data_IF_123863024192
#
_entry.id   IF_123863024192
#
_cell.length_a   1.000
_cell.length_b   1.000
_cell.length_c   1.000
_cell.angle_alpha   90.00
_cell.angle_beta   90.00
_cell.angle_gamma   90.00
#
_symmetry.space_group_name_H-M   'P 1'
#
loop_
_entity.id
_entity.type
_entity.pdbx_description
1 polymer ?
#
# COMPACT_ATOMS: atom_id res chain seq x y z
N UNK A 1 22.97 20.37 17.64
CA UNK A 1 22.64 19.88 16.57
C UNK A 1 21.02 20.01 16.53
N UNK A 2 20.53 20.61 15.74
CA UNK A 2 18.64 21.02 15.44
C UNK A 2 17.89 20.40 15.92
N UNK A 3 17.03 19.94 16.75
CA UNK A 3 16.14 19.22 16.70
C UNK A 3 14.74 19.85 15.64
N UNK A 4 15.27 19.36 14.22
CA UNK A 4 13.65 20.26 13.45
C UNK A 4 13.44 19.73 12.61
N UNK A 5 13.23 18.21 12.48
CA UNK A 5 12.74 17.03 11.84
C UNK A 5 11.31 16.35 12.16
N UNK A 6 11.39 16.35 13.50
CA UNK A 6 9.90 15.62 13.84
C UNK A 6 8.42 16.29 13.42
N UNK A 7 8.36 17.30 13.35
CA UNK A 7 6.94 17.90 13.81
C UNK A 7 6.25 18.05 12.22
N UNK A 8 6.97 17.29 10.97
CA UNK A 8 6.82 17.65 9.51
C UNK A 8 6.15 15.69 8.75
N UNK A 9 6.66 14.95 9.50
CA UNK A 9 6.32 13.72 9.53
C UNK A 9 5.02 13.33 10.14
N UNK A 10 4.07 13.07 8.82
CA UNK A 10 2.29 12.57 9.93
C UNK A 10 2.51 10.92 8.98
N UNK A 11 2.76 10.17 10.34
CA UNK A 11 2.24 8.78 10.10
C UNK A 11 1.13 8.71 9.23
N UNK A 12 1.26 7.47 8.25
CA UNK A 12 -0.30 6.80 7.93
C UNK A 12 -1.34 6.18 9.21
N UNK A 13 -2.14 7.31 9.06
CA UNK A 13 -3.43 6.95 10.17
C UNK A 13 -4.31 5.77 9.67
N UNK A 14 -4.89 5.47 10.02
CA UNK A 14 -6.23 4.42 9.54
C UNK A 14 -6.62 5.04 8.16
N UNK A 15 -6.99 3.67 7.34
CA UNK A 15 -7.32 4.11 5.37
C UNK A 15 -8.15 5.49 5.33
N UNK A 16 -9.19 5.08 5.91
CA UNK A 16 -10.05 6.65 5.95
C UNK A 16 -9.22 7.83 6.24
N UNK A 17 -8.75 8.16 7.06
CA UNK A 17 -7.67 9.31 7.61
C UNK A 17 -6.91 9.71 6.28
N UNK A 18 -5.84 8.06 6.27
CA UNK A 18 -5.03 8.55 4.90
C UNK A 18 -5.57 8.58 3.50
N UNK A 19 -6.87 9.02 3.63
CA UNK A 19 -8.16 8.50 2.40
C UNK A 19 -8.25 10.10 2.02
N UNK A 20 -8.62 10.60 3.27
CA UNK A 20 -9.28 11.91 3.93
C UNK A 20 -8.04 13.17 3.05
N UNK A 21 -7.30 12.84 3.99
CA UNK A 21 -5.74 13.55 3.19
C UNK A 21 -4.89 13.41 2.40
N UNK A 22 -5.03 12.64 1.51
CA UNK A 22 -4.73 12.13 0.31
C UNK A 22 -5.68 12.60 -0.61
N UNK A 23 -6.72 12.89 -0.39
CA UNK A 23 -8.20 13.53 -1.35
C UNK A 23 -9.38 12.47 -1.83
N UNK A 24 -8.93 11.58 -1.34
CA UNK A 24 -10.33 10.27 -1.47
C UNK A 24 -11.39 10.80 -1.21
N UNK A 25 -12.72 10.95 -2.17
CA UNK A 25 -13.80 11.48 -1.62
C UNK A 25 -14.73 9.97 -1.33
N UNK A 26 -14.65 10.36 0.05
CA UNK A 26 -15.91 9.45 0.98
C UNK A 26 -16.46 9.77 1.52
N UNK A 27 -18.19 9.76 1.51
CA UNK A 27 -19.49 9.83 1.35
C UNK A 27 -19.72 9.24 3.46
N UNK A 28 -18.98 8.80 3.62
CA UNK A 28 -19.66 7.98 5.10
C UNK A 28 -18.25 7.82 5.89
N UNK A 29 -18.62 8.49 7.39
CA UNK A 29 -17.74 8.39 8.41
C UNK A 29 -17.72 7.39 9.20
N UNK A 30 -16.48 6.65 9.41
CA UNK A 30 -16.18 5.70 10.74
C UNK A 30 -15.13 6.54 11.13
N UNK A 31 -14.95 7.04 12.80
CA UNK A 31 -13.97 7.68 13.46
C UNK A 31 -13.31 6.56 13.90
N UNK A 32 -12.27 6.67 13.08
CA UNK A 32 -11.03 5.20 13.61
C UNK A 32 -10.19 5.56 14.97
N UNK A 33 -10.21 4.73 16.29
CA UNK A 33 -9.45 4.90 17.11
C UNK A 33 -8.62 3.50 16.63
N UNK A 34 -7.75 3.74 15.43
CA UNK A 34 -6.75 2.32 15.80
C UNK A 34 -5.89 2.55 14.31
N UNK A 35 -4.53 1.69 14.32
CA UNK A 35 -3.26 2.09 14.73
C UNK A 35 -2.27 2.97 13.24
N UNK A 36 -1.44 3.81 14.02
CA UNK A 36 -0.18 4.19 13.04
C UNK A 36 0.30 2.84 12.04
N UNK A 37 0.29 3.05 10.57
CA UNK A 37 0.75 2.14 9.61
C UNK A 37 2.48 2.27 9.67
N UNK A 38 2.74 0.77 10.23
CA UNK A 38 4.47 0.80 10.29
C UNK A 38 5.06 0.27 8.48
N UNK A 39 4.07 -0.41 8.13
CA UNK A 39 4.81 -1.38 6.49
C UNK A 39 3.53 -0.44 5.18
N UNK A 40 4.49 0.09 4.03
CA UNK A 40 3.40 0.53 3.42
C UNK A 40 3.18 -0.88 2.48
N UNK A 41 3.44 -1.96 2.52
CA UNK A 41 2.85 -3.08 1.89
C UNK A 41 1.48 -3.31 2.68
N UNK A 42 1.46 -3.56 3.92
CA UNK A 42 0.56 -4.12 4.62
C UNK A 42 -0.45 -2.95 4.62
N UNK A 43 -0.39 -1.46 4.32
CA UNK A 43 -1.30 -0.27 4.51
C UNK A 43 -2.12 -0.76 2.73
N UNK A 44 -1.10 -0.99 1.79
CA UNK A 44 -1.65 -1.33 0.72
C UNK A 44 -2.46 -2.34 0.79
N UNK A 45 -2.47 -3.58 1.36
CA UNK A 45 -3.13 -4.60 1.51
C UNK A 45 -4.16 -4.41 2.08
N UNK A 46 -4.12 -3.36 2.99
CA UNK A 46 -5.68 -2.85 3.95
C UNK A 46 -7.01 -1.85 3.38
N UNK A 47 -5.55 -1.29 2.08
CA UNK A 47 -6.45 -0.31 1.17
C UNK A 47 -7.90 -1.32 0.51
N UNK A 48 -6.90 -2.22 -0.14
CA UNK A 48 -8.01 -3.22 -0.64
C UNK A 48 -9.28 -3.46 -0.52
N UNK A 49 -9.51 -3.55 0.89
CA UNK A 49 -10.80 -3.73 1.78
C UNK A 49 -11.76 -2.42 1.86
N UNK A 50 -11.19 -1.41 1.96
CA UNK A 50 -11.87 -0.20 1.70
C UNK A 50 -12.36 0.02 0.19
N UNK A 51 -11.09 -0.36 -0.55
CA UNK A 51 -11.38 -0.16 -1.77
C UNK A 51 -12.78 -0.70 -2.46
N UNK A 52 -13.35 -1.84 -1.94
CA UNK A 52 -14.34 -2.69 -2.62
C UNK A 52 -15.54 -1.75 -2.36
N UNK A 53 -15.90 -0.76 -1.66
CA UNK A 53 -16.88 -0.45 -1.02
C UNK A 53 -17.73 1.23 -2.29
N UNK A 54 -16.81 1.64 -3.23
CA UNK A 54 -17.79 2.33 -4.30
C UNK A 54 -15.86 2.57 -4.86
N UNK A 55 -16.35 3.02 -6.51
CA UNK A 55 -15.68 3.43 -7.39
C UNK A 55 -14.72 4.17 -7.18
N UNK A 56 -14.80 5.32 -6.19
CA UNK A 56 -14.22 6.53 -6.46
C UNK A 56 -13.66 6.19 -5.30
N UNK A 57 -13.15 5.51 -4.75
CA UNK A 57 -13.05 4.80 -3.67
C UNK A 57 -11.31 3.85 -4.35
N UNK A 58 -11.94 3.24 -4.83
CA UNK A 58 -11.35 2.25 -5.75
C UNK A 58 -10.53 3.42 -6.64
N UNK A 59 -11.11 4.14 -7.43
CA UNK A 59 -10.18 4.75 -8.41
C UNK A 59 -8.75 5.48 -7.44
N UNK A 60 -9.45 6.02 -6.71
CA UNK A 60 -8.35 7.04 -5.40
C UNK A 60 -7.32 5.67 -5.15
N UNK A 61 -7.51 4.45 -5.20
CA UNK A 61 -6.60 3.69 -4.32
C UNK A 61 -5.83 3.48 -5.85
N UNK A 62 -6.54 2.36 -6.72
CA UNK A 62 -5.64 2.20 -7.99
C UNK A 62 -4.23 3.53 -8.33
N UNK A 63 -4.91 5.38 -8.52
CA UNK A 63 -4.16 6.11 -8.54
C UNK A 63 -3.02 5.78 -7.28
N UNK A 64 -2.81 6.09 -6.18
CA UNK A 64 -1.98 5.63 -5.18
C UNK A 64 -0.91 4.61 -5.68
N UNK A 65 -1.64 3.45 -5.83
CA UNK A 65 -0.76 2.29 -6.07
C UNK A 65 -0.15 2.53 -7.72
N UNK A 66 -0.52 2.68 -8.32
CA UNK A 66 0.42 3.58 -9.66
C UNK A 66 1.32 4.43 -9.56
N UNK A 67 0.97 5.10 -9.08
CA UNK A 67 2.38 6.47 -8.30
C UNK A 67 3.24 5.79 -7.99
N UNK A 68 2.79 5.02 -6.43
CA UNK A 68 4.34 4.62 -5.85
C UNK A 68 4.68 2.50 -5.80
N UNK A 69 4.17 2.74 -7.48
CA UNK A 69 4.57 1.33 -7.35
C UNK A 69 5.94 0.84 -7.29
N UNK A 70 6.65 1.71 -8.12
CA UNK A 70 8.13 1.62 -8.12
C UNK A 70 8.91 1.38 -6.91
N UNK A 71 7.96 2.37 -5.52
CA UNK A 71 8.75 2.18 -4.49
C UNK A 71 7.99 0.71 -3.34
N UNK A 72 7.22 0.01 -3.98
CA UNK A 72 6.54 -1.07 -3.54
C UNK A 72 7.55 -2.31 -3.47
N UNK A 73 7.86 -3.35 -2.27
CA UNK A 73 8.38 -4.41 -2.87
C UNK A 73 7.65 -6.02 -3.04
N UNK A 74 7.55 -6.44 -4.27
CA UNK A 74 6.43 -7.79 -4.57
C UNK A 74 6.39 -8.54 -3.93
N UNK A 75 8.15 -9.18 -2.86
CA UNK A 75 7.81 -10.52 -2.31
C UNK A 75 7.77 -10.10 -1.12
N UNK A 76 7.52 -8.84 -0.19
CA UNK A 76 7.01 -8.72 0.91
C UNK A 76 5.85 -8.65 0.71
N UNK A 77 5.14 -7.81 -0.30
CA UNK A 77 3.60 -7.77 -0.42
C UNK A 77 2.89 -9.14 -0.58
N UNK A 78 3.38 -9.90 -1.41
CA UNK A 78 3.14 -11.48 -1.07
C UNK A 78 3.09 -12.64 0.10
N UNK A 79 3.74 -11.67 1.15
CA UNK A 79 4.24 -12.11 2.62
C UNK A 79 3.09 -11.58 3.45
N UNK A 80 2.69 -10.16 3.19
CA UNK A 80 1.92 -9.61 3.62
C UNK A 80 -0.05 -9.92 3.24
N UNK A 81 0.30 -10.01 2.19
CA UNK A 81 -1.13 -11.29 1.48
C UNK A 81 -1.48 -12.48 2.33
N UNK A 82 -0.37 -13.41 2.28
CA UNK A 82 -0.42 -14.93 2.77
C UNK A 82 -0.70 -14.56 4.09
N UNK A 83 -0.32 -13.45 4.83
CA UNK A 83 -0.02 -13.54 6.75
C UNK A 83 -1.77 -12.71 6.88
N UNK A 84 -2.41 -11.84 6.22
CA UNK A 84 -3.63 -11.72 5.85
C UNK A 84 -4.69 -12.11 5.67
N UNK A 85 -5.84 -11.55 6.90
CA UNK A 85 -7.42 -11.89 6.21
C UNK A 85 -7.69 -11.44 5.11
N UNK A 86 -7.35 -11.15 3.97
CA UNK A 86 -8.36 -10.62 2.56
C UNK A 86 -9.07 -11.78 1.88
N UNK A 87 -10.24 -11.25 1.75
CA UNK A 87 -11.24 -11.96 1.05
C UNK A 87 -10.88 -11.89 -0.60
N UNK A 88 -11.80 -12.78 -1.20
CA UNK A 88 -11.56 -13.28 -2.71
C UNK A 88 -11.73 -11.86 -3.57
N UNK A 89 -12.70 -10.85 -2.85
CA UNK A 89 -13.22 -10.02 -3.71
C UNK A 89 -12.36 -8.91 -3.46
N UNK A 90 -11.54 -8.88 -2.37
CA UNK A 90 -10.74 -7.72 -2.43
C UNK A 90 -8.91 -8.26 -2.90
N UNK A 91 -8.93 -9.55 -2.90
CA UNK A 91 -8.16 -9.50 -3.65
C UNK A 91 -7.70 -9.48 -5.12
N UNK A 92 -9.26 -9.69 -5.62
CA UNK A 92 -9.53 -9.22 -7.29
C UNK A 92 -9.22 -7.73 -7.52
N UNK A 93 -9.53 -6.77 -6.74
CA UNK A 93 -9.39 -5.24 -6.38
C UNK A 93 -8.01 -4.78 -6.46
N UNK A 94 -7.12 -5.48 -5.32
CA UNK A 94 -5.52 -5.71 -5.41
C UNK A 94 -5.37 -6.04 -6.22
N UNK A 95 -5.15 -7.13 -7.17
CA UNK A 95 -4.76 -7.44 -8.22
C UNK A 95 -4.77 -6.66 -9.52
N UNK A 96 -6.20 -5.99 -9.74
CA UNK A 96 -5.95 -4.97 -10.60
C UNK A 96 -5.50 -4.36 -10.69
N UNK A 97 -5.76 -3.49 -9.33
CA UNK A 97 -4.61 -2.06 -9.21
C UNK A 97 -3.59 -2.56 -9.22
N UNK A 98 -2.77 -3.48 -8.86
CA UNK A 98 -1.56 -4.00 -9.23
C UNK A 98 -0.78 -4.04 -10.36
N UNK A 99 -1.83 -4.53 -11.04
CA UNK A 99 -1.73 -4.83 -12.87
C UNK A 99 -1.53 -3.19 -13.27
N UNK A 100 -2.37 -2.84 -13.19
CA UNK A 100 -2.54 -1.50 -13.29
C UNK A 100 -1.17 -0.69 -13.32
N UNK A 101 -0.58 -0.62 -12.13
CA UNK A 101 0.53 0.12 -11.77
C UNK A 101 2.03 -0.60 -12.14
N UNK A 102 1.84 -1.97 -12.32
CA UNK A 102 3.04 -2.80 -13.22
C UNK A 102 3.03 -2.10 -14.89
N UNK A 103 2.47 -1.96 -15.30
CA UNK A 103 2.26 -1.87 -16.66
C UNK A 103 2.67 -0.36 -16.42
N UNK A 104 2.79 0.55 -15.82
CA UNK A 104 3.35 1.52 -15.19
C UNK A 104 5.29 1.99 -15.13
N UNK A 105 5.57 0.57 -14.40
CA UNK A 105 6.64 0.57 -13.37
C UNK A 105 7.56 0.57 -14.39
N UNK A 106 9.20 0.79 -13.87
CA UNK A 106 10.22 0.52 -14.49
C UNK A 106 10.97 -0.65 -14.73
N UNK A 107 10.32 -1.73 -13.51
CA UNK A 107 10.56 -2.84 -13.27
C UNK A 107 9.40 -3.97 -13.14
N UNK A 108 8.38 -3.64 -14.27
CA UNK A 108 7.74 -4.70 -14.48
C UNK A 108 7.67 -6.30 -14.55
N UNK A 109 8.90 -6.78 -15.06
CA UNK A 109 9.16 -8.29 -14.76
C UNK A 109 9.47 -8.29 -12.94
N UNK A 110 9.36 -7.38 -12.46
CA UNK A 110 9.47 -7.89 -10.98
C UNK A 110 7.55 -8.25 -10.47
N UNK A 111 7.00 -7.75 -11.07
CA UNK A 111 5.94 -7.61 -10.43
C UNK A 111 4.88 -9.49 -11.18
N UNK A 112 5.74 -9.61 -12.17
CA UNK A 112 5.38 -10.81 -12.87
C UNK A 112 4.99 -12.05 -11.98
N UNK A 113 5.87 -12.22 -11.38
CA UNK A 113 5.76 -13.57 -10.22
C UNK A 113 4.47 -12.97 -9.02
N UNK A 114 3.93 -12.11 -8.76
CA UNK A 114 2.99 -11.58 -7.75
C UNK A 114 2.05 -11.68 -8.32
N UNK A 115 1.47 -11.18 -9.68
CA UNK A 115 0.83 -11.14 -10.08
C UNK A 115 0.11 -12.41 -10.75
N UNK A 116 0.58 -13.30 -11.14
CA UNK A 116 0.89 -14.84 -11.34
C UNK A 116 0.11 -15.38 -10.43
N UNK A 117 0.89 -15.17 -9.12
CA UNK A 117 -0.12 -15.92 -7.52
C UNK A 117 -1.19 -15.43 -7.17
N UNK A 118 -1.50 -13.55 -7.61
CA UNK A 118 -2.90 -13.35 -7.42
C UNK A 118 -3.71 -14.18 -8.41
N UNK A 119 -3.45 -14.21 -9.45
CA UNK A 119 -4.61 -15.47 -10.31
C UNK A 119 -4.89 -16.35 -10.44
N UNK A 120 -3.62 -17.12 -9.84
CA UNK A 120 -3.94 -18.30 -9.45
C UNK A 120 -5.06 -18.74 -8.14
N UNK A 121 -4.95 -17.55 -7.23
CA UNK A 121 -5.57 -17.58 -6.18
C UNK A 121 -7.72 -17.18 -6.49
N UNK A 122 -7.60 -16.86 -7.23
CA UNK A 122 -9.21 -16.43 -7.67
C UNK A 122 -9.44 -16.58 -8.81
N UNK A 123 -8.47 -17.98 -9.80
CA UNK A 123 -8.55 -18.28 -11.03
C UNK A 123 -9.88 -19.82 -10.91
N UNK A 124 -10.36 -19.98 -9.75
CA UNK A 124 -11.74 -20.69 -9.64
C UNK A 124 -12.84 -19.80 -8.82
N UNK A 125 -12.54 -18.64 -8.81
CA UNK A 125 -14.04 -18.01 -8.27
C UNK A 125 -14.66 -17.36 -9.57
N UNK A 126 -16.38 -17.49 -9.48
CA UNK A 126 -17.34 -16.66 -10.09
C UNK A 126 -16.65 -15.12 -10.57
N UNK A 127 -16.77 -14.92 -11.93
CA UNK A 127 -17.65 -12.96 -12.24
C UNK A 127 -18.21 -12.57 -11.04
N UNK A 128 -18.50 -11.27 -10.13
CA UNK A 128 -19.37 -10.50 -9.85
C UNK A 128 -18.85 -8.87 -10.35
N UNK A 129 -19.87 -8.72 -9.59
CA UNK A 129 -19.94 -7.12 -9.98
C UNK A 129 -18.63 -6.20 -8.80
N UNK A 130 -18.27 -5.15 -9.22
CA UNK A 130 -17.50 -4.69 -8.58
C UNK A 130 -17.69 -3.71 -7.09
N UNK A 131 -18.76 -3.26 -8.07
CA UNK A 131 -19.75 -2.27 -6.85
C UNK A 131 -21.08 -2.63 -7.20
N UNK A 132 -22.29 -2.16 -6.17
CA UNK A 132 -23.25 -2.16 -5.96
C UNK A 132 -24.37 -1.41 -6.93
N UNK A 133 -23.58 -0.46 -7.88
CA UNK A 133 -24.65 0.62 -8.77
C UNK A 133 -24.23 0.22 -10.21
N UNK A 134 -25.39 0.21 -11.01
CA UNK A 134 -25.89 0.32 -12.50
C UNK A 134 -25.25 -0.38 -13.34
N UNK A 135 -25.52 -0.81 -15.01
CA UNK A 135 -25.29 -1.80 -15.53
C UNK A 135 -24.21 -1.58 -16.34
N UNK A 136 -23.16 -2.45 -16.29
CA UNK A 136 -21.68 -2.45 -16.64
C UNK A 136 -21.29 -2.72 -18.14
N UNK A 137 -20.72 -2.42 -18.39
CA UNK A 137 -19.89 -2.03 -19.90
C UNK A 137 -18.40 -3.40 -18.97
N UNK A 138 -18.15 -4.32 -19.64
CA UNK A 138 -17.13 -5.57 -19.56
C UNK A 138 -15.75 -4.24 -19.61
N UNK A 139 -14.92 -3.81 -18.73
CA UNK A 139 -14.00 -3.47 -19.52
C UNK A 139 -12.53 -5.11 -19.40
N UNK A 140 -11.71 -5.02 -20.62
CA UNK A 140 -10.98 -6.30 -21.07
C UNK A 140 -10.06 -6.36 -19.31
N UNK A 141 -9.78 -5.26 -18.90
CA UNK A 141 -8.77 -5.50 -17.63
C UNK A 141 -9.53 -6.01 -16.66
N UNK A 142 -10.57 -5.33 -16.01
CA UNK A 142 -11.39 -6.09 -14.97
C UNK A 142 -12.02 -7.67 -15.45
N UNK A 143 -11.95 -7.74 -16.39
CA UNK A 143 -12.87 -9.10 -16.99
C UNK A 143 -11.59 -10.24 -16.48
N UNK A 144 -10.53 -10.01 -16.80
CA UNK A 144 -9.40 -10.71 -16.24
C UNK A 144 -9.21 -10.66 -14.67
N UNK A 145 -9.94 -9.89 -13.69
CA UNK A 145 -9.62 -10.01 -12.48
C UNK A 145 -11.24 -10.53 -11.68
N UNK A 146 -12.23 -11.02 -12.72
CA UNK A 146 -13.54 -11.42 -12.88
C UNK A 146 -14.31 -10.60 -12.06
N UNK A 147 -14.19 -9.21 -12.28
CA UNK A 147 -14.96 -7.96 -11.66
C UNK A 147 -15.24 -7.48 -12.94
N UNK A 148 -16.71 -7.39 -12.97
CA UNK A 148 -17.68 -6.45 -13.50
C UNK A 148 -17.91 -4.97 -13.05
N UNK A 149 -17.25 -3.91 -13.84
CA UNK A 149 -16.83 -2.61 -13.74
C UNK A 149 -17.25 -2.33 -15.00
N UNK A 150 -17.02 -0.48 -14.78
CA UNK A 150 -17.01 0.28 -15.86
C UNK A 150 -15.56 1.14 -16.04
N UNK A 151 -15.95 1.31 -16.91
CA UNK A 151 -14.41 2.67 -17.22
C UNK A 151 -14.17 3.24 -15.95
N UNK A 152 -12.78 3.18 -15.56
CA UNK A 152 -12.51 3.83 -14.56
C UNK A 152 -11.88 5.32 -15.08
N UNK A 153 -11.86 6.78 -14.33
CA UNK A 153 -11.02 7.81 -14.60
C UNK A 153 -10.02 7.81 -13.87
N UNK A 154 -8.74 7.27 -14.48
CA UNK A 154 -7.72 7.06 -13.90
C UNK A 154 -6.02 8.11 -13.92
N UNK A 155 -6.71 8.90 -14.88
CA UNK A 155 -6.00 9.68 -16.09
C UNK A 155 -5.55 11.15 -15.05
N UNK A 156 -6.60 11.29 -14.43
CA UNK A 156 -6.73 12.52 -13.51
C UNK A 156 -6.30 12.76 -11.81
N UNK A 157 -4.79 12.56 -11.89
CA UNK A 157 -4.48 12.13 -10.27
C UNK A 157 -4.14 13.23 -9.88
N UNK A 158 -4.47 14.19 -10.10
CA UNK A 158 -4.40 15.49 -9.56
C UNK A 158 -6.19 15.94 -8.61
N UNK A 159 -7.10 14.93 -9.11
CA UNK A 159 -8.14 14.62 -8.24
C UNK A 159 -8.53 14.36 -7.16
N UNK A 160 -7.57 12.93 -7.35
CA UNK A 160 -7.64 11.69 -6.79
C UNK A 160 -6.39 11.27 -5.99
N UNK A 161 -5.65 12.15 -6.20
CA UNK A 161 -4.09 12.16 -4.71
C UNK A 161 -3.49 13.44 -4.58
N UNK A 162 -3.56 13.83 -3.50
CA UNK A 162 -2.78 15.11 -2.94
C UNK A 162 -1.52 14.43 -2.74
N UNK A 163 -0.50 14.86 -3.82
CA UNK A 163 0.80 14.22 -3.41
C UNK A 163 1.85 14.51 -2.58
N UNK A 164 1.64 15.72 -1.89
CA UNK A 164 2.07 16.61 -1.04
C UNK A 164 2.06 15.84 0.42
N UNK A 165 0.51 15.17 0.35
CA UNK A 165 0.40 14.63 1.99
C UNK A 165 0.90 13.20 1.66
N UNK A 166 1.17 12.72 0.55
CA UNK A 166 1.12 10.78 0.40
C UNK A 166 2.50 11.42 0.31
N UNK A 167 4.10 12.01 0.54
CA UNK A 167 5.22 12.12 0.39
C UNK A 167 5.29 12.16 1.69
N UNK A 168 4.56 12.70 2.67
CA UNK A 168 4.98 13.04 4.28
C UNK A 168 4.83 12.11 5.09
N UNK A 169 4.43 10.68 4.61
CA UNK A 169 4.42 9.74 5.05
C UNK A 169 5.83 8.93 5.34
N UNK A 170 6.16 8.68 6.55
CA UNK A 170 7.75 8.48 6.88
C UNK A 170 7.91 7.37 5.27
N UNK A 171 7.56 6.31 5.69
CA UNK A 171 8.02 5.12 4.74
C UNK A 171 7.88 5.48 3.03
N UNK A 172 7.18 6.17 2.53
CA UNK A 172 7.05 6.87 1.04
C UNK A 172 8.42 7.48 1.09
N UNK A 173 8.42 8.35 2.01
CA UNK A 173 9.77 9.44 1.87
C UNK A 173 11.10 8.67 2.07
N UNK A 174 10.82 7.65 2.90
CA UNK A 174 12.34 6.67 3.36
C UNK A 174 12.52 6.28 1.61
N UNK A 175 11.57 5.82 1.60
CA UNK A 175 12.14 4.95 -0.05
C UNK A 175 11.99 5.72 -0.78
N UNK A 176 11.42 6.79 -1.36
CA UNK A 176 11.30 7.93 -2.45
C UNK A 176 12.93 8.45 -2.33
N UNK A 177 13.78 8.61 -0.87
CA UNK A 177 15.13 8.99 -0.51
C UNK A 177 15.98 8.04 -1.57
N UNK A 178 15.83 7.22 -1.22
CA UNK A 178 16.13 5.57 -2.36
C UNK A 178 16.94 4.54 -1.07
N UNK A 179 16.40 5.14 -0.07
CA UNK A 179 16.44 3.59 1.37
C UNK A 179 15.90 2.35 0.44
N UNK A 180 16.63 1.58 1.16
CA UNK A 180 15.94 0.01 0.78
C UNK A 180 14.64 -0.29 1.82
N UNK A 181 13.76 -1.13 1.29
CA UNK A 181 12.58 -1.36 1.79
C UNK A 181 12.73 -1.70 3.34
N UNK A 182 13.24 -2.53 3.65
CA UNK A 182 13.57 -2.74 5.00
C UNK A 182 14.20 -1.52 6.10
N UNK A 183 15.01 -1.20 5.31
CA UNK A 183 16.04 0.34 6.47
C UNK A 183 15.28 1.19 6.31
N UNK A 184 14.12 1.55 5.23
CA UNK A 184 13.23 2.11 5.21
C UNK A 184 12.09 1.95 6.50
N UNK A 185 11.38 0.99 6.17
CA UNK A 185 10.81 0.77 7.72
C UNK A 185 10.94 0.43 8.83
N UNK A 186 12.01 0.21 9.10
CA UNK A 186 13.18 0.56 10.32
C UNK A 186 12.81 2.59 10.75
N UNK A 187 13.95 2.52 9.91
CA UNK A 187 13.75 4.47 10.16
C UNK A 187 12.39 4.66 10.52
N UNK A 188 11.52 4.81 9.60
CA UNK A 188 10.52 5.45 9.57
C UNK A 188 9.41 5.12 11.10
N UNK A 189 9.77 3.17 11.46
CA UNK A 189 9.43 2.92 12.61
C UNK A 189 9.81 3.58 13.66
N UNK A 190 11.32 4.09 14.29
CA UNK A 190 11.92 4.71 15.11
C UNK A 190 11.32 6.52 14.98
N UNK A 191 11.12 7.25 14.05
CA UNK A 191 11.09 8.19 13.45
C UNK A 191 9.13 8.41 14.68
N UNK A 192 8.35 7.31 14.31
CA UNK A 192 6.88 7.14 14.55
C UNK A 192 6.95 7.21 16.41
N UNK A 193 7.61 5.85 16.64
CA UNK A 193 7.36 5.41 18.23
C UNK A 193 9.02 5.15 18.48
N UNK A 194 9.65 5.94 18.56
CA UNK A 194 11.06 5.84 19.28
C UNK A 194 11.85 4.70 19.14
N UNK A 195 13.06 4.94 19.99
CA UNK A 195 14.11 3.37 19.68
C UNK A 195 13.78 2.61 20.69
N UNK A 196 12.57 2.51 21.80
CA UNK A 196 12.71 1.67 22.97
C UNK A 196 12.10 0.46 22.66
N UNK A 197 11.32 0.20 21.71
CA UNK A 197 11.37 -1.11 21.05
C UNK A 197 12.17 -2.29 20.69
N UNK A 198 11.50 -3.55 21.47
CA UNK A 198 12.16 -5.05 20.78
C UNK A 198 12.26 -5.00 19.22
N UNK A 199 13.16 -5.41 18.91
CA UNK A 199 13.78 -6.04 17.55
C UNK A 199 12.90 -6.74 16.75
N UNK A 200 12.31 -8.10 17.88
CA UNK A 200 10.95 -9.27 17.62
C UNK A 200 9.90 -8.00 17.55
N UNK A 201 9.59 -6.93 18.15
CA UNK A 201 8.35 -6.31 18.22
C UNK A 201 8.46 -5.56 16.76
N UNK A 202 9.65 -4.95 16.38
CA UNK A 202 9.66 -4.36 15.23
C UNK A 202 9.59 -5.31 13.72
N UNK A 203 10.12 -6.34 14.14
CA UNK A 203 10.42 -7.50 12.93
C UNK A 203 8.68 -7.85 12.46
N UNK A 204 8.07 -7.99 13.69
CA UNK A 204 6.74 -8.03 13.24
C UNK A 204 6.07 -7.02 13.03
N UNK A 205 5.81 -5.99 13.61
CA UNK A 205 4.89 -4.81 12.76
C UNK A 205 5.61 -4.28 11.29
N UNK A 206 6.96 -4.71 10.84
CA UNK A 206 7.38 -4.58 9.25
C UNK A 206 7.01 -5.60 8.78
N UNK A 207 6.60 -7.16 8.73
CA UNK A 207 6.19 -8.52 8.16
C UNK A 207 7.96 -8.73 7.68
N UNK A 208 8.95 -8.41 8.66
CA UNK A 208 10.05 -9.00 8.14
C UNK A 208 10.53 -9.73 9.32
N UNK A 209 11.57 -11.24 8.73
CA UNK A 209 12.25 -11.80 9.57
C UNK A 209 12.78 -11.00 10.79
N UNK A 210 12.81 -11.76 11.58
CA UNK A 210 14.19 -11.18 12.44
C UNK A 210 15.50 -11.00 12.47
N UNK A 211 16.29 -12.08 11.35
CA UNK A 211 17.14 -12.21 10.94
C UNK A 211 17.46 -11.08 10.22
N UNK A 212 16.78 -10.69 9.25
CA UNK A 212 17.02 -9.46 8.42
C UNK A 212 16.72 -8.11 8.97
N UNK A 213 15.88 -8.14 9.71
CA UNK A 213 16.16 -7.00 10.49
C UNK A 213 17.08 -6.68 11.98
N UNK A 214 17.62 -7.57 12.07
CA UNK A 214 18.23 -7.26 12.92
C UNK A 214 19.72 -7.17 12.38
N UNK A 215 20.30 -7.72 11.10
CA UNK A 215 21.09 -7.33 10.39
C UNK A 215 21.32 -5.81 9.14
N UNK A 216 20.18 -5.44 9.07
CA UNK A 216 19.80 -4.30 8.33
C UNK A 216 20.14 -2.99 9.63
N UNK A 217 19.34 -3.56 10.89
CA UNK A 217 19.51 -2.60 12.53
C UNK A 217 20.92 -2.52 12.72
N UNK A 218 21.85 -3.08 12.75
CA UNK A 218 23.02 -3.45 12.97
C UNK A 218 24.00 -2.34 12.01
N UNK A 219 23.28 -2.50 10.85
CA UNK A 219 24.43 -1.80 9.87
C UNK A 219 23.95 -0.29 9.77
N UNK A 220 22.40 0.43 10.43
CA UNK A 220 21.99 1.53 10.49
C UNK A 220 22.81 2.18 11.94
N UNK A 221 22.80 1.36 12.67
CA UNK A 221 23.48 1.86 14.03
C UNK A 221 25.22 2.00 13.80
N UNK A 222 25.54 1.77 12.49
CA UNK A 222 27.26 1.67 12.21
C UNK A 222 27.45 2.78 11.72
N UNK A 223 26.22 3.31 10.74
CA UNK A 223 25.93 4.12 10.00
C UNK A 223 25.67 5.97 10.56
N UNK A 224 25.54 5.53 11.99
CA UNK A 224 25.29 6.78 12.65
C UNK A 224 26.29 7.13 13.45
N UNK A 225 27.30 6.51 13.30
CA UNK A 225 28.58 6.68 14.69
C UNK A 225 30.01 7.44 13.63
N UNK A 226 29.53 7.47 12.30
CA UNK A 226 30.41 8.31 11.05
C UNK A 226 29.22 9.54 10.55
#
# INVERSE_FOLDING_TARGET
>A
MRNLHSSYLTPFESWEVSARRFGFVTTSVVESTTPTWYDLEQFIVDGAKFSTIDSRLYTSYAVFIKTFIDILAPAKLKRVIVNSKISKKELKFLGHALELGAQTSLHKGQWKGLINFLYDEIKRTGEEPAFSIAPYIPEESFKKWKLLSSKLELDNKKKYLNMSMAIKAPQILRRVEGRKTVAADIVSFRDIMGKEKSLSELARLINQDYSTTYKVDKVLQLQLLH
#
